data_IF_721071121412
#
_entry.id   IF_721071121412
#
_cell.length_a   1.000
_cell.length_b   1.000
_cell.length_c   1.000
_cell.angle_alpha   90.00
_cell.angle_beta   90.00
_cell.angle_gamma   90.00
#
_symmetry.space_group_name_H-M   'P 1'
#
loop_
_entity.id
_entity.type
_entity.pdbx_description
1 polymer ?
#
# COMPACT_ATOMS: atom_id res chain seq x y z
N UNK A 1 -7.73 -21.16 -4.83
CA UNK A 1 -8.69 -21.07 -6.18
C UNK A 1 -7.47 -21.01 -7.36
N UNK A 2 -7.27 -22.45 -7.47
CA UNK A 2 -6.84 -23.22 -8.88
C UNK A 2 -7.86 -24.06 -9.91
N UNK A 3 -9.06 -24.21 -9.32
CA UNK A 3 -9.92 -25.20 -9.95
C UNK A 3 -11.02 -24.87 -10.31
N UNK A 4 -12.31 -25.24 -11.27
CA UNK A 4 -13.42 -24.13 -11.54
C UNK A 4 -14.50 -24.62 -10.07
N UNK A 5 -14.45 -25.43 -9.58
CA UNK A 5 -15.30 -25.47 -8.29
C UNK A 5 -15.12 -24.74 -7.42
N UNK A 6 -13.42 -24.77 -6.93
CA UNK A 6 -13.31 -24.18 -5.69
C UNK A 6 -12.99 -22.78 -6.00
N UNK A 7 -12.97 -21.69 -7.06
CA UNK A 7 -13.23 -20.45 -7.22
C UNK A 7 -14.99 -20.35 -7.29
N UNK A 8 -15.53 -21.47 -7.86
CA UNK A 8 -17.01 -20.95 -7.50
C UNK A 8 -17.52 -20.81 -6.25
N UNK A 9 -17.05 -21.94 -5.64
CA UNK A 9 -17.44 -21.88 -3.93
C UNK A 9 -16.88 -20.46 -3.29
N UNK A 10 -15.65 -19.99 -3.71
CA UNK A 10 -15.47 -18.91 -2.79
C UNK A 10 -16.18 -17.46 -3.10
N UNK A 11 -16.41 -17.69 -4.71
CA UNK A 11 -17.26 -16.85 -5.52
C UNK A 11 -18.40 -16.68 -4.82
N UNK A 12 -18.97 -17.84 -4.44
CA UNK A 12 -20.59 -17.87 -3.78
C UNK A 12 -20.56 -17.90 -2.40
N UNK A 13 -19.45 -17.10 -1.71
CA UNK A 13 -18.81 -17.15 -0.30
C UNK A 13 -18.92 -17.90 0.31
N UNK A 14 -18.71 -19.26 -0.06
CA UNK A 14 -18.19 -20.54 0.65
C UNK A 14 -16.64 -20.43 1.50
N UNK A 15 -16.62 -20.85 1.99
CA UNK A 15 -15.08 -21.47 2.45
C UNK A 15 -14.31 -22.20 1.82
N UNK A 16 -12.91 -21.89 0.79
CA UNK A 16 -12.49 -23.09 0.25
C UNK A 16 -11.62 -24.14 1.04
N UNK A 17 -11.52 -24.39 2.37
CA UNK A 17 -10.98 -25.49 3.59
C UNK A 17 -9.94 -25.42 3.05
N UNK A 18 -8.82 -24.42 2.36
CA UNK A 18 -7.52 -24.51 2.22
C UNK A 18 -7.64 -23.48 3.15
N UNK A 19 -5.91 -24.25 3.70
CA UNK A 19 -5.32 -23.35 4.53
C UNK A 19 -3.87 -22.84 4.08
N UNK A 20 -3.30 -21.87 4.77
CA UNK A 20 -1.74 -21.91 4.42
C UNK A 20 -0.78 -22.00 5.12
N UNK A 21 0.15 -22.77 4.79
CA UNK A 21 0.98 -23.42 4.70
C UNK A 21 2.12 -22.20 4.91
N UNK A 22 2.73 -22.01 6.00
CA UNK A 22 3.84 -21.33 6.93
C UNK A 22 5.04 -21.66 6.40
N UNK A 23 6.40 -20.95 6.10
CA UNK A 23 7.41 -21.02 6.65
C UNK A 23 7.90 -21.55 8.07
N UNK A 24 8.48 -22.18 8.35
CA UNK A 24 9.05 -22.23 9.64
C UNK A 24 9.49 -21.71 10.91
N UNK A 25 10.44 -20.95 9.82
CA UNK A 25 11.47 -19.94 9.91
C UNK A 25 10.71 -18.26 9.81
N UNK A 26 11.28 -17.46 10.52
CA UNK A 26 10.90 -15.88 10.20
C UNK A 26 11.77 -15.59 9.23
N UNK A 27 11.20 -14.55 8.34
CA UNK A 27 12.07 -14.09 7.11
C UNK A 27 12.03 -13.06 7.15
N UNK A 28 13.04 -12.38 6.57
CA UNK A 28 13.03 -10.58 5.88
C UNK A 28 11.94 -10.91 4.46
N UNK A 29 11.07 -9.85 4.25
CA UNK A 29 10.12 -9.94 3.09
C UNK A 29 11.26 -9.49 2.11
N UNK A 30 11.34 -10.62 0.89
CA UNK A 30 12.10 -10.97 0.29
C UNK A 30 11.40 -10.96 -1.07
N UNK A 31 10.24 -11.00 -1.35
CA UNK A 31 9.22 -11.42 -2.49
C UNK A 31 8.22 -10.69 -2.35
N UNK A 32 7.24 -10.95 -3.31
CA UNK A 32 5.67 -10.83 -3.37
C UNK A 32 4.98 -11.71 -2.66
N UNK A 33 5.61 -12.84 -2.17
CA UNK A 33 4.79 -13.91 -1.63
C UNK A 33 4.98 -13.33 0.16
N UNK A 34 5.96 -13.07 0.70
CA UNK A 34 6.13 -12.51 1.96
C UNK A 34 5.63 -11.33 1.92
N UNK A 35 5.69 -10.56 1.15
CA UNK A 35 4.68 -8.87 1.01
C UNK A 35 3.43 -9.28 1.07
N UNK A 36 2.75 -10.30 0.35
CA UNK A 36 1.63 -10.46 0.27
C UNK A 36 0.99 -11.06 1.96
N UNK A 37 1.84 -11.93 2.48
CA UNK A 37 1.58 -12.64 3.50
C UNK A 37 1.65 -11.38 4.77
N UNK A 38 2.32 -10.26 4.58
CA UNK A 38 2.45 -8.95 5.97
C UNK A 38 1.26 -8.58 5.14
N UNK A 39 0.67 -7.94 4.39
CA UNK A 39 -0.58 -7.34 3.81
C UNK A 39 -1.83 -7.80 4.04
N UNK A 40 -1.90 -9.45 4.42
CA UNK A 40 -3.00 -10.30 4.54
C UNK A 40 -2.77 -10.33 6.14
N UNK A 41 -2.19 -9.83 7.26
CA UNK A 41 -2.63 -9.53 8.31
C UNK A 41 -2.49 -8.24 8.76
N UNK A 42 -1.64 -7.22 8.44
CA UNK A 42 -1.25 -6.01 8.53
C UNK A 42 -3.00 -5.61 9.40
N UNK A 43 -2.75 -4.58 10.36
CA UNK A 43 -3.25 -3.39 10.72
C UNK A 43 -2.96 -2.36 9.64
N UNK A 44 -4.37 -1.92 9.12
CA UNK A 44 -4.22 -0.74 7.73
C UNK A 44 -3.12 0.19 7.91
N UNK A 45 -2.77 0.67 9.16
CA UNK A 45 -1.86 1.91 9.40
C UNK A 45 -0.63 1.29 9.90
N UNK A 46 -0.65 0.39 10.09
CA UNK A 46 0.73 -0.61 10.81
C UNK A 46 2.01 0.06 10.27
N UNK A 47 2.44 -0.11 8.83
CA UNK A 47 3.40 -0.18 8.24
C UNK A 47 3.41 1.42 8.42
N UNK A 48 2.85 2.57 8.44
CA UNK A 48 3.38 3.51 8.68
C UNK A 48 3.28 4.25 10.23
N UNK A 49 2.88 3.90 11.11
CA UNK A 49 2.98 3.63 12.40
C UNK A 49 4.24 2.96 13.08
N UNK A 50 5.28 1.96 11.50
CA UNK A 50 6.11 1.45 11.97
C UNK A 50 7.68 2.24 11.72
N UNK A 51 6.93 3.30 10.41
CA UNK A 51 7.84 4.31 10.02
C UNK A 51 7.77 5.91 10.41
N UNK A 52 6.88 6.01 11.48
CA UNK A 52 6.60 6.51 12.11
C UNK A 52 7.81 6.46 13.44
N UNK A 53 7.57 5.82 13.94
CA UNK A 53 8.74 5.41 15.32
C UNK A 53 10.15 5.53 14.61
N UNK A 54 10.20 5.12 13.46
CA UNK A 54 11.52 4.46 12.59
C UNK A 54 12.22 6.19 12.69
N UNK A 55 11.11 6.81 12.00
CA UNK A 55 11.93 8.64 12.06
C UNK A 55 12.21 9.08 12.97
N UNK A 56 11.10 8.88 13.66
CA UNK A 56 11.29 9.33 15.57
C UNK A 56 12.69 9.13 15.52
N UNK A 57 12.99 7.36 15.92
CA UNK A 57 14.08 7.53 16.36
C UNK A 57 15.60 7.97 15.53
N UNK A 58 15.73 7.77 14.17
CA UNK A 58 16.85 8.26 13.72
C UNK A 58 16.83 9.92 14.10
N UNK A 59 15.76 10.89 14.88
CA UNK A 59 16.04 12.20 14.73
C UNK A 59 15.73 12.81 13.44
N UNK A 60 14.89 12.70 12.85
CA UNK A 60 14.73 13.16 11.33
C UNK A 60 14.06 14.10 11.83
N UNK A 61 14.61 15.33 10.90
CA UNK A 61 14.32 16.77 10.87
C UNK A 61 12.95 16.85 10.57
N UNK A 62 12.38 17.45 12.00
CA UNK A 62 10.76 17.78 11.73
C UNK A 62 10.85 19.02 10.31
N UNK A 63 9.61 18.94 9.50
CA UNK A 63 9.68 19.72 8.14
C UNK A 63 9.48 21.01 8.85
N UNK A 64 10.27 21.80 8.15
CA UNK A 64 11.14 23.13 8.15
C UNK A 64 9.97 24.10 8.41
N UNK A 65 8.71 23.88 7.98
CA UNK A 65 7.41 24.63 8.45
C UNK A 65 7.02 24.83 9.90
N UNK A 66 7.79 23.77 10.70
CA UNK A 66 6.88 23.38 11.95
C UNK A 66 7.58 25.12 13.03
N UNK A 67 6.28 25.57 12.97
CA UNK A 67 6.63 26.67 14.26
C UNK A 67 7.69 26.74 15.62
N UNK A 68 7.81 25.15 16.20
CA UNK A 68 8.50 24.93 17.55
C UNK A 68 9.85 25.20 17.14
N UNK A 69 10.50 24.70 15.45
CA UNK A 69 11.93 25.22 15.42
C UNK A 69 12.53 26.35 15.90
N UNK A 70 13.42 26.09 16.50
CA UNK A 70 14.46 27.36 16.93
C UNK A 70 13.55 27.83 18.14
N UNK A 71 12.30 27.42 18.43
CA UNK A 71 11.83 28.33 19.99
C UNK A 71 12.81 27.55 21.07
N UNK A 72 12.61 29.01 21.90
CA UNK A 72 13.70 28.60 23.35
C UNK A 72 12.97 28.43 24.01
N UNK A 73 11.86 28.49 24.33
CA UNK A 73 10.42 28.47 25.37
C UNK A 73 9.31 27.38 25.15
N UNK A 74 9.21 27.02 23.52
CA UNK A 74 8.36 25.92 23.57
C UNK A 74 8.97 25.19 22.78
N UNK A 75 7.89 23.76 23.09
CA UNK A 75 8.19 22.46 22.39
C UNK A 75 7.21 21.84 21.43
N UNK A 76 6.93 21.14 20.54
CA UNK A 76 5.96 20.33 19.79
C UNK A 76 5.58 19.20 21.31
N UNK A 77 4.09 18.95 20.98
CA UNK A 77 3.82 17.39 21.56
C UNK A 77 2.54 17.25 21.51
N UNK A 78 1.58 17.79 21.90
CA UNK A 78 -0.13 17.71 21.61
C UNK A 78 -0.49 18.58 20.69
N UNK A 79 0.35 19.45 20.48
CA UNK A 79 0.17 20.09 18.63
C UNK A 79 1.80 19.86 18.24
N UNK A 80 1.53 19.36 16.62
CA UNK A 80 2.60 19.51 15.48
C UNK A 80 3.84 18.88 15.98
N UNK A 81 3.58 17.57 17.09
CA UNK A 81 4.62 16.62 17.68
C UNK A 81 4.17 15.32 17.67
N UNK A 82 4.80 14.56 18.49
CA UNK A 82 4.46 13.03 18.30
C UNK A 82 3.36 12.72 18.81
N UNK A 83 3.08 12.71 20.04
CA UNK A 83 1.40 12.25 20.04
C UNK A 83 0.32 12.86 19.10
N UNK A 84 0.55 14.04 18.49
CA UNK A 84 -0.04 14.57 17.17
C UNK A 84 -0.01 13.83 16.18
N UNK A 85 0.98 13.51 15.91
CA UNK A 85 0.90 12.96 14.43
C UNK A 85 0.61 11.28 14.31
N UNK A 86 1.32 10.98 15.56
CA UNK A 86 0.65 9.06 15.95
C UNK A 86 -0.82 9.16 15.98
N UNK A 87 -1.62 10.14 16.34
CA UNK A 87 -2.81 10.12 16.84
C UNK A 87 -3.77 10.36 14.85
N UNK A 88 -2.88 11.36 14.29
CA UNK A 88 -2.95 11.63 12.79
C UNK A 88 -3.00 10.41 12.07
N UNK A 89 -2.02 9.85 12.19
CA UNK A 89 -1.95 8.24 11.32
C UNK A 89 -3.15 7.37 11.03
N UNK A 90 -3.79 7.15 12.41
CA UNK A 90 -4.92 6.52 13.08
C UNK A 90 -6.44 7.00 12.20
N UNK A 91 -5.91 8.18 12.64
CA UNK A 91 -6.98 9.15 12.12
C UNK A 91 -7.56 8.82 10.63
N UNK A 92 -6.66 8.94 10.03
CA UNK A 92 -6.80 9.77 8.76
C UNK A 92 -7.01 7.92 7.82
N UNK A 93 -6.60 6.93 8.25
CA UNK A 93 -6.84 5.34 8.00
C UNK A 93 -8.22 5.42 7.88
N UNK A 94 -9.02 5.93 8.78
CA UNK A 94 -10.34 5.72 8.63
C UNK A 94 -11.42 6.35 7.60
N UNK A 95 -10.73 7.64 7.51
CA UNK A 95 -11.67 8.59 6.64
C UNK A 95 -11.01 8.09 5.11
N UNK A 96 -10.46 7.82 4.93
CA UNK A 96 -9.51 7.42 3.87
C UNK A 96 -10.43 5.94 3.25
N UNK A 97 -10.56 5.44 3.99
CA UNK A 97 -11.59 4.17 4.20
C UNK A 97 -12.44 4.21 3.46
N UNK A 98 -13.01 5.47 4.51
CA UNK A 98 -14.65 5.87 4.01
C UNK A 98 -14.73 6.48 2.43
N UNK A 99 -14.34 7.28 1.98
CA UNK A 99 -13.89 7.77 0.46
C UNK A 99 -13.23 6.46 -0.34
N UNK A 100 -12.55 5.73 0.45
CA UNK A 100 -12.35 4.66 -0.97
C UNK A 100 -13.92 3.21 -0.97
N UNK A 101 -14.30 3.60 0.47
CA UNK A 101 -15.91 2.77 0.31
C UNK A 101 -17.23 3.39 -0.54
N UNK A 102 -17.06 4.40 -0.87
CA UNK A 102 -17.93 5.57 -1.65
C UNK A 102 -17.37 4.95 -2.90
N UNK A 103 -15.99 5.18 -3.48
CA UNK A 103 -15.87 5.00 -4.68
C UNK A 103 -16.08 2.98 -5.42
N UNK A 104 -15.52 2.14 -4.42
CA UNK A 104 -15.70 0.90 -3.98
C UNK A 104 -17.25 0.65 -4.92
N UNK A 105 -18.65 1.33 -3.96
CA UNK A 105 -19.57 0.70 -3.79
C UNK A 105 -20.66 1.71 -4.56
N UNK A 106 -20.36 2.83 -4.91
CA UNK A 106 -21.02 3.86 -5.36
C UNK A 106 -21.24 4.28 -6.68
N UNK A 107 -19.69 4.00 -6.93
CA UNK A 107 -18.64 4.79 -8.32
C UNK A 107 -18.77 3.59 -9.53
N UNK A 108 -17.59 2.59 -9.09
CA UNK A 108 -17.23 1.94 -9.54
C UNK A 108 -18.00 0.71 -9.95
N UNK A 109 -17.62 -0.13 -8.59
CA UNK A 109 -18.35 -1.62 -8.67
C UNK A 109 -17.64 -2.60 -9.46
N UNK A 110 -16.14 -2.64 -9.41
CA UNK A 110 -15.53 -2.96 -10.72
C UNK A 110 -15.17 -4.49 -9.78
N UNK A 111 -15.13 -5.43 -10.73
CA UNK A 111 -15.26 -6.76 -10.61
C UNK A 111 -13.43 -7.35 -10.15
N UNK A 112 -12.64 -8.00 -9.20
CA UNK A 112 -11.70 -8.52 -8.55
C UNK A 112 -10.69 -9.35 -9.90
N UNK A 113 -9.26 -9.38 -9.52
CA UNK A 113 -8.61 -9.67 -10.53
C UNK A 113 -8.97 -11.79 -10.61
N UNK A 114 -9.96 -11.90 -9.66
CA UNK A 114 -9.97 -13.64 -9.80
C UNK A 114 -10.83 -13.61 -10.47
N UNK A 115 -11.74 -12.69 -10.79
CA UNK A 115 -13.40 -13.07 -11.54
C UNK A 115 -12.43 -12.88 -13.31
N UNK A 116 -11.62 -11.21 -13.42
CA UNK A 116 -11.05 -11.58 -14.71
C UNK A 116 -10.55 -12.62 -14.67
N UNK A 117 -9.56 -13.63 -14.25
CA UNK A 117 -9.49 -14.91 -14.53
C UNK A 117 -10.49 -16.13 -14.59
N UNK A 118 -11.15 -16.11 -13.86
CA UNK A 118 -12.33 -16.59 -14.99
C UNK A 118 -13.17 -16.40 -16.28
N UNK A 119 -13.30 -15.35 -16.51
CA UNK A 119 -13.47 -14.53 -18.14
C UNK A 119 -12.17 -15.53 -18.67
N UNK A 120 -11.18 -15.61 -18.35
CA UNK A 120 -10.17 -16.23 -19.30
C UNK A 120 -10.32 -17.49 -19.51
N UNK A 121 -10.43 -18.25 -18.06
CA UNK A 121 -11.06 -19.77 -18.16
C UNK A 121 -12.09 -19.89 -19.35
N UNK A 122 -13.13 -19.17 -18.61
CA UNK A 122 -14.26 -19.88 -19.62
C UNK A 122 -14.00 -19.42 -21.78
N UNK A 123 -13.66 -18.39 -21.19
CA UNK A 123 -12.92 -17.86 -23.03
C UNK A 123 -11.94 -19.06 -23.30
N UNK A 124 -11.00 -19.64 -22.63
CA UNK A 124 -10.01 -20.29 -23.29
C UNK A 124 -10.71 -21.74 -23.20
N UNK A 125 -11.70 -22.19 -22.39
CA UNK A 125 -12.29 -23.71 -22.41
C UNK A 125 -13.27 -23.42 -23.05
N UNK A 126 -14.12 -22.62 -24.01
CA UNK A 126 -15.42 -22.36 -24.37
C UNK A 126 -16.44 -22.85 -23.46
N UNK A 127 -16.29 -22.79 -22.29
CA UNK A 127 -17.89 -23.26 -21.41
C UNK A 127 -19.07 -22.49 -22.22
N UNK A 128 -20.32 -23.16 -22.45
CA UNK A 128 -21.69 -23.29 -22.32
C UNK A 128 -22.20 -23.05 -21.34
N UNK A 129 -23.00 -21.85 -21.47
CA UNK A 129 -23.55 -20.68 -21.58
C UNK A 129 -22.21 -19.75 -21.38
N UNK A 130 -21.68 -19.35 -22.21
CA UNK A 130 -20.18 -18.32 -22.11
C UNK A 130 -20.74 -16.79 -21.29
N UNK A 131 -19.86 -16.61 -20.22
CA UNK A 131 -19.91 -15.38 -19.77
C UNK A 131 -20.11 -14.20 -20.80
N UNK A 132 -21.30 -13.16 -21.16
CA UNK A 132 -21.13 -11.91 -21.92
C UNK A 132 -19.37 -11.15 -21.94
N UNK A 133 -19.33 -10.98 -20.49
CA UNK A 133 -17.72 -10.16 -20.49
C UNK A 133 -16.42 -10.93 -21.04
N UNK A 134 -16.58 -12.19 -21.33
CA UNK A 134 -15.83 -13.04 -21.63
C UNK A 134 -15.30 -12.37 -23.32
N UNK A 135 -16.60 -12.29 -24.13
CA UNK A 135 -16.06 -11.85 -25.52
C UNK A 135 -15.97 -10.13 -25.85
N UNK A 136 -15.63 -9.50 -24.31
CA UNK A 136 -14.85 -7.69 -24.15
C UNK A 136 -13.74 -8.30 -23.76
N UNK A 137 -12.54 -9.67 -23.87
CA UNK A 137 -11.44 -9.57 -23.30
C UNK A 137 -10.57 -9.27 -24.13
N UNK A 138 -8.88 -8.56 -23.95
CA UNK A 138 -8.27 -7.80 -24.59
C UNK A 138 -7.56 -9.17 -25.20
N UNK A 139 -7.40 -9.21 -26.59
CA UNK A 139 -6.30 -10.52 -27.56
C UNK A 139 -5.22 -10.68 -26.79
N UNK A 140 -4.36 -9.73 -25.74
CA UNK A 140 -2.98 -10.19 -25.34
C UNK A 140 -3.27 -10.41 -23.81
N UNK A 141 -4.41 -10.71 -23.33
CA UNK A 141 -4.71 -11.54 -22.14
C UNK A 141 -4.44 -12.89 -22.48
N UNK A 142 -5.45 -13.31 -23.96
CA UNK A 142 -5.29 -14.65 -24.33
C UNK A 142 -4.58 -15.28 -24.75
N UNK A 143 -3.54 -14.74 -25.13
CA UNK A 143 -2.24 -15.02 -25.74
C UNK A 143 -0.74 -14.37 -24.65
N UNK A 144 -1.37 -14.56 -23.31
CA UNK A 144 -0.18 -14.31 -22.55
C UNK A 144 0.68 -15.52 -22.56
N UNK A 145 1.95 -15.00 -22.34
CA UNK A 145 3.18 -16.29 -21.93
C UNK A 145 2.83 -16.90 -20.72
N UNK A 146 2.19 -16.54 -19.83
CA UNK A 146 1.95 -16.89 -18.33
C UNK A 146 0.92 -18.20 -18.50
N UNK A 147 0.33 -17.99 -19.61
CA UNK A 147 -1.27 -18.79 -19.16
C UNK A 147 -0.75 -20.28 -19.53
N UNK A 148 0.34 -20.66 -20.42
CA UNK A 148 0.88 -22.13 -20.79
C UNK A 148 1.43 -22.64 -19.40
N UNK A 149 1.87 -21.40 -18.74
CA UNK A 149 2.18 -21.96 -17.20
C UNK A 149 1.62 -22.27 -16.25
N UNK A 150 0.69 -21.50 -16.33
CA UNK A 150 -0.60 -21.60 -15.27
C UNK A 150 -1.27 -23.03 -15.79
N UNK A 151 -1.77 -23.28 -16.78
CA UNK A 151 -2.61 -24.11 -17.26
C UNK A 151 -1.30 -26.10 -16.96
N UNK A 152 0.04 -25.51 -17.09
CA UNK A 152 1.01 -26.91 -17.32
C UNK A 152 0.83 -26.87 -15.56
N UNK A 153 0.81 -25.95 -14.69
CA UNK A 153 1.30 -26.50 -12.99
C UNK A 153 -0.27 -26.46 -12.22
N UNK A 154 -1.72 -26.21 -13.25
CA UNK A 154 -2.60 -26.20 -12.08
C UNK A 154 -3.98 -27.22 -13.22
N UNK A 155 -3.77 -26.89 -14.29
CA UNK A 155 -5.18 -27.54 -15.13
C UNK A 155 -6.17 -26.60 -15.62
N UNK A 156 -5.66 -25.40 -15.32
CA UNK A 156 -7.09 -24.34 -15.35
C UNK A 156 -6.18 -23.16 -15.80
N UNK A 157 -6.68 -21.81 -16.22
CA UNK A 157 -6.73 -20.53 -16.89
C UNK A 157 -7.08 -19.67 -15.67
N UNK A 158 -7.53 -20.20 -14.67
CA UNK A 158 -7.78 -19.15 -13.46
C UNK A 158 -6.60 -18.41 -12.83
N UNK A 159 -6.80 -17.50 -12.52
CA UNK A 159 -5.82 -16.62 -11.35
C UNK A 159 -5.34 -16.72 -10.59
N UNK A 160 -4.34 -17.85 -9.95
CA UNK A 160 -4.13 -18.73 -9.14
C UNK A 160 -3.99 -17.53 -7.74
N UNK A 161 -4.48 -17.83 -6.84
CA UNK A 161 -4.42 -16.67 -5.59
C UNK A 161 -3.76 -16.87 -4.62
N UNK A 162 -2.97 -15.73 -3.72
CA UNK A 162 -2.38 -16.08 -2.64
C UNK A 162 -3.07 -16.89 -1.27
N UNK A 163 -4.20 -16.14 -1.26
CA UNK A 163 -5.03 -15.61 0.15
C UNK A 163 -6.24 -17.54 -0.49
N UNK A 164 -6.08 -17.91 0.50
CA UNK A 164 -7.14 -19.06 0.34
C UNK A 164 -8.85 -18.68 0.16
N UNK A 165 -9.23 -17.45 0.06
CA UNK A 165 -10.46 -17.13 -0.06
C UNK A 165 -10.45 -16.28 -0.65
N UNK A 166 -9.28 -15.82 -1.36
CA UNK A 166 -9.13 -14.97 -2.52
C UNK A 166 -9.20 -13.34 -1.87
N UNK A 167 -10.24 -12.79 -2.54
CA UNK A 167 -10.21 -11.17 -2.36
C UNK A 167 -11.24 -11.22 -1.44
N UNK A 168 -11.38 -9.71 -0.54
CA UNK A 168 -12.20 -9.38 0.12
C UNK A 168 -13.35 -9.01 -0.34
N UNK A 169 -14.47 -9.50 0.23
CA UNK A 169 -16.06 -9.37 -0.12
C UNK A 169 -16.35 -7.78 -0.30
N UNK A 170 -15.47 -6.81 -0.88
CA UNK A 170 -16.18 -5.91 -1.84
C UNK A 170 -15.42 -5.71 -3.14
N UNK A 171 -15.41 -4.30 -3.64
CA UNK A 171 -15.41 -4.56 -4.98
C UNK A 171 -13.80 -3.82 -4.76
N UNK A 172 -13.55 -4.36 -6.00
CA UNK A 172 -11.97 -4.01 -6.68
C UNK A 172 -11.11 -2.47 -6.22
N UNK A 173 -11.93 -1.53 -6.73
CA UNK A 173 -11.45 0.01 -7.22
C UNK A 173 -12.41 0.99 -6.34
N UNK A 174 -11.44 1.65 -5.44
CA UNK A 174 -9.40 1.79 -5.57
C UNK A 174 -9.21 0.56 -4.52
N UNK A 175 -8.08 0.24 -4.01
CA UNK A 175 -7.30 -0.93 -2.97
C UNK A 175 -7.82 0.40 -1.57
N UNK A 176 -7.84 -0.68 -0.60
CA UNK A 176 -8.71 0.08 0.90
C UNK A 176 -6.76 0.71 1.24
N UNK A 177 -5.80 -0.58 1.54
CA UNK A 177 -4.49 -0.33 1.40
C UNK A 177 -4.22 0.99 0.97
N UNK A 178 -3.87 0.62 -0.65
CA UNK A 178 -3.72 1.85 -1.32
C UNK A 178 -4.01 3.68 -0.39
N UNK A 179 -5.21 3.79 -0.31
CA UNK A 179 -5.93 4.38 0.36
C UNK A 179 -5.24 5.18 1.36
N UNK A 180 -5.41 4.39 2.61
CA UNK A 180 -4.74 4.15 4.19
C UNK A 180 -3.12 4.41 3.75
N UNK A 181 -2.65 4.44 2.65
CA UNK A 181 -1.24 4.38 2.62
C UNK A 181 -1.02 5.78 1.94
N UNK A 182 -1.66 6.22 0.87
CA UNK A 182 -1.51 7.59 0.37
C UNK A 182 -1.89 8.83 1.88
N UNK A 183 -2.86 8.48 2.41
CA UNK A 183 -3.31 9.34 3.19
C UNK A 183 -2.34 9.48 4.62
N UNK A 184 -1.64 8.28 5.23
CA UNK A 184 -0.68 8.06 5.99
C UNK A 184 0.45 8.85 6.00
N UNK A 185 1.25 8.79 4.69
CA UNK A 185 2.50 9.06 4.03
C UNK A 185 2.75 10.01 4.01
N UNK A 186 1.13 11.28 3.31
CA UNK A 186 1.13 12.37 3.75
C UNK A 186 1.01 12.94 4.57
N UNK A 187 0.37 12.66 5.75
CA UNK A 187 0.82 12.71 7.09
C UNK A 187 2.44 13.14 7.49
N UNK A 188 2.99 11.54 7.16
CA UNK A 188 4.62 11.54 8.04
C UNK A 188 4.87 12.65 6.65
N UNK A 189 4.52 13.49 5.79
CA UNK A 189 5.22 14.19 5.04
C UNK A 189 5.12 15.87 5.82
N UNK A 190 3.63 16.10 6.49
CA UNK A 190 3.67 17.10 6.93
C UNK A 190 4.56 17.27 8.12
N UNK A 191 4.82 16.28 8.87
CA UNK A 191 5.36 16.41 10.30
C UNK A 191 6.91 16.21 10.21
N UNK A 192 7.39 15.52 8.88
CA UNK A 192 8.34 15.21 8.48
C UNK A 192 9.46 15.86 7.70
N UNK A 193 10.50 16.25 7.32
CA UNK A 193 11.40 17.06 6.87
C UNK A 193 11.09 16.00 5.42
N UNK A 194 10.48 15.81 4.12
CA UNK A 194 10.63 14.90 3.87
C UNK A 194 11.93 15.09 2.42
N UNK A 195 12.93 15.71 2.52
CA UNK A 195 13.91 16.13 1.40
C UNK A 195 15.13 15.63 1.73
N UNK A 196 15.33 15.15 3.19
CA UNK A 196 16.28 14.48 4.09
C UNK A 196 17.00 12.81 3.38
N UNK A 197 17.92 13.11 3.53
CA UNK A 197 18.86 11.48 3.00
C UNK A 197 18.47 10.82 4.08
N UNK A 198 17.53 9.14 3.88
CA UNK A 198 17.83 8.41 4.33
C UNK A 198 18.74 7.62 5.30
N UNK A 199 20.25 7.39 3.94
CA UNK A 199 20.94 6.89 4.78
C UNK A 199 21.73 7.61 6.01
N UNK A 200 22.05 9.05 5.71
CA UNK A 200 22.46 9.94 6.88
C UNK A 200 21.75 9.85 8.19
N UNK A 201 20.61 10.06 8.05
CA UNK A 201 19.80 9.29 9.43
C UNK A 201 20.13 8.21 10.18
N UNK A 202 19.33 7.00 8.97
CA UNK A 202 20.15 5.37 9.67
C UNK A 202 21.61 5.78 10.45
N UNK A 203 22.13 6.47 9.46
CA UNK A 203 24.00 6.41 10.43
C UNK A 203 24.03 6.90 11.63
N UNK A 204 23.38 7.39 11.64
CA UNK A 204 23.14 8.27 13.59
C UNK A 204 22.73 7.49 14.21
N UNK A 205 21.90 6.02 14.14
CA UNK A 205 21.43 5.10 14.58
C UNK A 205 22.22 3.94 14.82
N UNK A 206 23.81 4.13 14.10
CA UNK A 206 24.45 2.65 13.45
C UNK A 206 23.93 1.46 12.73
N UNK A 207 23.03 2.41 11.23
CA UNK A 207 22.04 1.35 10.55
C UNK A 207 22.78 1.88 9.23
N UNK A 208 22.63 1.24 8.08
CA UNK A 208 22.56 1.44 7.09
C UNK A 208 21.37 1.30 5.74
N UNK A 209 21.29 1.87 4.69
CA UNK A 209 20.20 1.16 3.80
C UNK A 209 20.62 -0.35 3.06
N UNK A 210 19.30 -0.78 3.33
CA UNK A 210 19.47 -2.55 3.47
C UNK A 210 18.63 -2.92 2.25
N UNK A 211 18.80 -4.02 2.25
CA UNK A 211 17.81 -5.25 1.09
C UNK A 211 18.23 -6.46 1.83
N UNK A 212 17.33 -7.06 1.70
CA UNK A 212 16.69 -8.73 2.39
C UNK A 212 17.48 -9.86 1.19
N UNK A 213 18.43 -10.35 1.80
CA UNK A 213 19.08 -11.91 0.99
C UNK A 213 17.84 -12.69 0.32
N UNK A 214 18.72 -13.00 -0.97
CA UNK A 214 17.38 -14.02 -1.93
C UNK A 214 16.96 -14.92 -0.85
N UNK A 215 17.48 -15.54 0.46
CA UNK A 215 16.89 -16.54 0.88
C UNK A 215 15.57 -15.86 2.25
N UNK A 216 16.18 -14.17 2.68
CA UNK A 216 15.79 -13.86 3.62
C UNK A 216 15.98 -13.75 5.06
N UNK A 217 16.76 -14.51 5.27
CA UNK A 217 17.45 -14.79 6.48
C UNK A 217 18.69 -13.71 6.96
N UNK A 218 18.49 -12.85 6.06
CA UNK A 218 19.35 -11.47 6.73
C UNK A 218 18.98 -10.38 6.04
N UNK A 219 19.37 -9.04 6.65
CA UNK A 219 19.38 -8.02 5.42
C UNK A 219 21.18 -7.41 4.78
N UNK A 220 21.44 -7.47 4.09
CA UNK A 220 22.34 -7.03 3.30
C UNK A 220 22.55 -5.62 2.97
N UNK A 221 23.77 -4.63 3.21
CA UNK A 221 24.32 -3.42 2.96
C UNK A 221 23.72 -3.19 1.34
N UNK A 222 22.56 -2.44 0.80
CA UNK A 222 22.24 -2.06 -0.62
C UNK A 222 23.05 -1.19 -1.02
N UNK A 223 23.59 -1.72 -2.02
CA UNK A 223 24.75 -1.32 -3.17
C UNK A 223 24.59 -0.67 -4.28
N UNK A 224 23.08 -0.49 -4.42
CA UNK A 224 22.38 -0.10 -5.70
C UNK A 224 23.23 1.59 -5.89
N UNK A 225 23.52 2.08 -7.13
CA UNK A 225 23.88 3.69 -7.34
C UNK A 225 23.16 4.50 -6.91
N UNK A 226 21.79 4.45 -6.63
CA UNK A 226 20.77 5.26 -6.07
C UNK A 226 20.55 5.54 -4.50
N UNK A 227 21.72 4.63 -3.51
CA UNK A 227 21.42 4.22 -2.01
C UNK A 227 21.92 5.65 -1.14
N UNK A 228 22.90 6.34 -1.70
CA UNK A 228 23.53 7.66 -1.43
C UNK A 228 22.06 8.69 -1.70
N UNK A 229 21.32 8.68 -2.33
CA UNK A 229 20.38 9.79 -3.13
C UNK A 229 18.94 9.63 -2.34
N UNK A 230 18.78 8.59 -1.79
CA UNK A 230 17.17 8.32 -1.15
C UNK A 230 16.74 9.29 -0.18
N UNK A 231 15.70 9.63 -0.27
CA UNK A 231 15.07 10.50 1.03
C UNK A 231 13.78 9.91 1.34
N UNK A 232 13.66 10.11 2.84
CA UNK A 232 12.66 10.44 3.25
C UNK A 232 11.35 10.19 2.35
N UNK A 233 10.93 11.23 1.52
CA UNK A 233 10.05 11.21 0.91
C UNK A 233 9.57 10.16 -0.27
N UNK A 234 11.06 9.74 -0.67
CA UNK A 234 11.06 8.22 -1.58
C UNK A 234 10.56 6.77 -0.89
N UNK A 235 11.32 7.06 0.11
CA UNK A 235 10.93 5.88 0.97
C UNK A 235 9.76 5.74 1.58
N UNK A 236 8.83 6.95 1.89
CA UNK A 236 7.67 6.96 2.31
C UNK A 236 6.73 6.56 0.83
N UNK A 237 7.10 7.20 -0.32
CA UNK A 237 6.38 6.79 -1.50
C UNK A 237 6.60 5.29 -1.82
N UNK A 238 8.01 4.93 -1.82
CA UNK A 238 8.18 3.56 -2.19
C UNK A 238 7.04 2.71 -0.51
N UNK A 239 7.19 2.91 0.36
CA UNK A 239 6.16 2.12 1.28
C UNK A 239 4.58 1.94 1.19
N UNK A 240 3.97 3.10 0.56
CA UNK A 240 2.81 3.18 0.39
C UNK A 240 2.38 2.35 -1.08
N UNK A 241 3.30 2.29 -1.85
CA UNK A 241 3.49 1.05 -3.33
C UNK A 241 3.74 -0.22 -3.01
N UNK A 242 4.40 -0.28 -1.96
CA UNK A 242 4.76 -1.41 -1.58
C UNK A 242 3.61 -2.12 -0.64
N UNK A 243 2.91 -1.51 0.26
CA UNK A 243 2.09 -1.96 0.95
C UNK A 243 1.15 -2.05 0.18
N UNK A 244 0.66 -1.10 -0.85
CA UNK A 244 -0.49 -1.62 -1.91
C UNK A 244 -0.49 -2.94 -2.71
N UNK A 245 1.01 -2.80 -3.63
CA UNK A 245 1.33 -3.58 -4.34
C UNK A 245 1.16 -5.57 -3.58
N UNK A 246 1.72 -5.48 -2.37
CA UNK A 246 1.61 -6.60 -1.52
C UNK A 246 0.10 -7.44 -1.37
N UNK A 247 -0.48 -6.30 -1.28
CA UNK A 247 -2.09 -6.66 -0.59
C UNK A 247 -2.76 -6.56 -2.52
N UNK A 248 -2.71 -5.92 -3.25
CA UNK A 248 -2.98 -5.86 -4.02
C UNK A 248 -2.90 -7.17 -5.45
N UNK A 249 -1.74 -6.72 -5.84
CA UNK A 249 -0.95 -6.87 -7.33
C UNK A 249 -0.69 -8.45 -6.69
N UNK A 250 0.49 -8.92 -5.65
CA UNK A 250 1.13 -9.93 -5.39
C UNK A 250 -0.22 -11.08 -4.90
N UNK A 251 -0.71 -10.41 -3.96
CA UNK A 251 -1.42 -11.38 -3.57
C UNK A 251 -2.83 -12.09 -4.72
N UNK A 252 -2.88 -11.26 -6.01
CA UNK A 252 -3.44 -11.07 -7.42
C UNK A 252 -5.73 -11.51 -6.65
N UNK A 253 -5.62 -9.62 -6.02
CA UNK A 253 -6.49 -9.43 -5.38
C UNK A 253 -6.95 -7.78 -6.02
N UNK A 254 -6.27 -7.38 -6.77
CA UNK A 254 -6.36 -6.04 -7.17
C UNK A 254 -5.74 -5.57 -8.57
N UNK A 255 -6.18 -4.82 -9.26
CA UNK A 255 -5.24 -3.87 -10.39
C UNK A 255 -4.34 -2.86 -10.07
N UNK A 256 -3.32 -2.86 -10.93
CA UNK A 256 -2.31 -1.86 -10.91
C UNK A 256 -2.80 -0.66 -10.71
N UNK A 257 -4.09 -0.13 -11.89
CA UNK A 257 -4.68 1.45 -11.95
C UNK A 257 -5.59 1.07 -10.47
N UNK A 258 -5.83 0.14 -9.75
CA UNK A 258 -6.74 -0.09 -8.50
C UNK A 258 -5.72 0.58 -7.17
N UNK A 259 -4.37 0.30 -7.16
CA UNK A 259 -3.41 0.91 -6.57
C UNK A 259 -2.76 2.59 -6.54
N UNK A 260 -2.87 2.64 -8.07
CA UNK A 260 -2.39 4.07 -7.89
C UNK A 260 -3.66 5.18 -7.85
N UNK A 261 -4.48 4.69 -8.51
CA UNK A 261 -5.69 5.51 -8.39
C UNK A 261 -5.90 5.64 -6.72
N UNK A 262 -6.16 4.33 -5.92
CA UNK A 262 -5.78 4.51 -4.40
C UNK A 262 -5.10 5.42 -3.62
N UNK A 263 -3.70 5.76 -3.82
CA UNK A 263 -2.81 6.59 -3.17
C UNK A 263 -2.92 7.62 -3.62
N UNK A 264 -3.55 8.25 -4.73
CA UNK A 264 -3.77 9.22 -5.20
C UNK A 264 -4.71 9.99 -4.37
N UNK A 265 -5.85 9.53 -4.28
CA UNK A 265 -6.82 9.57 -3.38
C UNK A 265 -6.90 9.50 -1.93
N UNK A 266 -5.91 8.83 -1.67
CA UNK A 266 -5.79 8.95 0.21
C UNK A 266 -5.00 10.53 0.54
N UNK A 267 -3.75 10.70 -0.70
CA UNK A 267 -3.51 12.16 -0.64
C UNK A 267 -4.23 12.90 -0.44
N UNK A 268 -5.21 13.21 -1.12
CA UNK A 268 -6.02 14.21 -1.13
C UNK A 268 -6.75 14.06 0.17
N UNK A 269 -7.53 12.86 0.11
CA UNK A 269 -7.84 12.92 1.46
C UNK A 269 -6.97 13.55 3.09
N UNK A 270 -6.10 13.03 3.10
CA UNK A 270 -4.88 13.47 3.94
C UNK A 270 -4.87 14.93 4.11
N UNK A 271 -4.87 15.39 3.08
CA UNK A 271 -4.75 17.48 2.40
C UNK A 271 -5.69 17.42 3.36
N UNK A 272 -7.15 17.45 2.67
CA UNK A 272 -8.09 17.69 3.44
C UNK A 272 -7.89 17.74 5.00
N UNK A 273 -8.02 16.78 5.22
CA UNK A 273 -8.00 16.71 6.73
C UNK A 273 -7.40 17.64 7.09
N UNK A 274 -5.98 17.32 7.15
CA UNK A 274 -4.99 18.23 7.13
C UNK A 274 -4.86 20.19 7.46
N UNK A 275 -6.11 20.38 6.26
CA UNK A 275 -5.80 21.85 5.90
C UNK A 275 -7.04 22.04 7.26
N UNK A 276 -7.99 21.47 7.32
CA UNK A 276 -9.07 21.36 8.64
C UNK A 276 -8.42 21.64 10.48
N UNK A 277 -7.54 20.53 10.41
CA UNK A 277 -6.71 20.15 11.21
C UNK A 277 -5.78 21.69 11.50
N UNK A 278 -5.44 22.30 10.74
CA UNK A 278 -4.49 23.24 10.58
C UNK A 278 -5.18 24.58 11.01
N UNK A 279 -6.23 24.58 11.34
CA UNK A 279 -7.66 25.67 11.91
C UNK A 279 -7.56 25.62 13.04
N UNK A 280 -7.51 24.13 13.89
CA UNK A 280 -7.29 24.31 14.76
C UNK A 280 -6.13 24.60 15.95
N UNK A 281 -5.21 24.38 14.84
CA UNK A 281 -3.64 24.82 15.76
C UNK A 281 -3.99 26.71 16.34
N UNK A 282 -2.71 26.78 17.38
CA UNK A 282 -3.19 28.57 17.68
C UNK A 282 -1.45 28.93 16.99
N UNK A 283 -0.58 28.04 16.76
CA UNK A 283 0.76 28.51 16.78
C UNK A 283 0.60 28.62 15.14
N UNK A 284 1.77 29.47 14.85
CA UNK A 284 1.39 30.31 13.09
C UNK A 284 2.19 29.69 12.23
N UNK A 285 1.74 28.57 10.92
CA UNK A 285 2.79 27.82 10.52
C UNK A 285 2.88 27.67 8.88
N UNK A 286 3.65 27.54 8.35
CA UNK A 286 3.54 27.18 6.98
C UNK A 286 4.36 25.99 6.57
N UNK A 287 3.18 24.42 6.29
CA UNK A 287 4.21 23.20 6.12
C UNK A 287 4.11 23.31 4.63
N UNK A 288 5.05 22.82 4.31
CA UNK A 288 5.02 22.53 2.45
C UNK A 288 5.10 20.47 2.31
N UNK A 289 4.82 20.02 1.38
CA UNK A 289 4.69 18.84 1.32
C UNK A 289 4.75 18.48 -0.31
N UNK A 290 5.87 17.77 -0.24
CA UNK A 290 6.01 16.96 -1.69
C UNK A 290 5.25 16.19 -2.28
N UNK A 291 4.35 16.57 -3.04
CA UNK A 291 2.89 15.35 -3.28
C UNK A 291 3.91 14.54 -4.24
N UNK A 292 3.09 13.21 -4.56
CA UNK A 292 3.09 12.31 -5.41
C UNK A 292 3.83 12.31 -6.45
N UNK A 293 2.93 13.59 -7.59
CA UNK A 293 3.27 13.76 -8.64
C UNK A 293 4.44 14.92 -8.42
N UNK A 294 5.24 14.86 -8.04
CA UNK A 294 6.28 15.75 -7.43
C UNK A 294 6.10 17.61 -7.33
N UNK A 295 4.55 17.72 -7.10
CA UNK A 295 4.32 18.77 -6.71
C UNK A 295 4.24 19.23 -5.44
N UNK A 296 4.23 20.43 -4.66
CA UNK A 296 4.32 20.91 -3.84
C UNK A 296 2.80 21.16 -3.21
N UNK A 297 1.99 20.60 -2.00
CA UNK A 297 1.30 21.47 -0.91
C UNK A 297 1.67 22.18 0.01
N UNK A 298 1.03 23.63 0.17
CA UNK A 298 1.57 24.38 1.11
C UNK A 298 0.10 24.31 2.13
N UNK A 299 0.14 24.17 3.54
CA UNK A 299 -0.77 24.10 4.55
C UNK A 299 -0.24 25.18 5.68
N UNK A 300 -1.43 25.61 5.72
CA UNK A 300 -0.91 27.26 6.93
C UNK A 300 -2.64 27.43 7.66
N UNK A 301 -2.12 28.04 9.60
CA UNK A 301 -3.40 28.51 9.68
C UNK A 301 -3.42 29.90 9.90
#
# INVERSE_FOLDING_TARGET
MTSVSEYQLVQNGGDSGRRLAFDNQFRSIRDGRDLAAYTHADVLYQAYFVAFLLLTQMGTPLNPGNPYIGSRTEKAFATLGGPDAASMLAEVATRALKAAWFYKWIVNLRMRPEEYGALVQARLTNIIPAPQASSALHPDVLISAVLPIIHSTYGSFLLPQAFPEGSPTHPCDPTGHGAVGGACITVLKFFFDGSQNIRQLLARIGRDVCEPRQDGSLLDVYTGADRDSLTVNGELNKLAFNISFGHGIHAGIHFRSSTLNSILLGEQVALSVLQDRAKSYNEPFTIRITKLDGTTASITN
#
